data_IF_006727389228
#
_entry.id   IF_006727389228
#
_cell.length_a   1.000
_cell.length_b   1.000
_cell.length_c   1.000
_cell.angle_alpha   90.00
_cell.angle_beta   90.00
_cell.angle_gamma   90.00
#
_symmetry.space_group_name_H-M   'P 1'
#
loop_
_entity.id
_entity.type
_entity.pdbx_description
1 polymer ?
#
# COMPACT_ATOMS: atom_id res chain seq x y z
N UNK A 1 -22.79 17.36 19.72
CA UNK A 1 -22.52 17.80 19.15
C UNK A 1 -20.58 17.54 20.25
N UNK A 2 -20.71 17.48 21.77
CA UNK A 2 -19.84 16.75 22.41
C UNK A 2 -19.68 15.79 22.12
N UNK A 3 -20.06 14.62 21.77
CA UNK A 3 -19.74 12.99 21.36
C UNK A 3 -18.49 13.29 20.29
N UNK A 4 -18.81 14.02 19.14
CA UNK A 4 -18.35 13.98 17.84
C UNK A 4 -17.27 14.31 18.21
N UNK A 5 -16.79 15.79 18.75
CA UNK A 5 -15.54 16.16 19.26
C UNK A 5 -14.85 15.21 19.86
N UNK A 6 -15.09 14.41 20.29
CA UNK A 6 -14.30 13.49 21.23
C UNK A 6 -13.67 12.30 20.76
N UNK A 7 -14.73 11.86 20.06
CA UNK A 7 -13.83 10.80 18.55
C UNK A 7 -12.69 11.00 18.10
N UNK A 8 -12.77 11.90 17.45
CA UNK A 8 -11.41 12.59 16.45
C UNK A 8 -10.02 13.08 17.26
N UNK A 9 -10.80 13.53 18.21
CA UNK A 9 -9.86 13.78 19.53
C UNK A 9 -9.41 12.98 20.33
N UNK A 10 -9.74 11.53 20.49
CA UNK A 10 -9.29 10.29 20.87
C UNK A 10 -7.59 10.20 20.82
N UNK A 11 -7.38 9.74 21.69
CA UNK A 11 -5.46 9.32 21.21
C UNK A 11 -5.94 8.20 20.48
N UNK A 12 -6.48 7.33 20.49
CA UNK A 12 -5.79 6.19 19.56
C UNK A 12 -6.49 6.91 17.89
N UNK A 13 -7.45 8.11 17.87
CA UNK A 13 -7.81 8.21 16.92
C UNK A 13 -6.49 9.13 16.04
N UNK A 14 -5.67 9.94 16.99
CA UNK A 14 -4.77 10.80 16.82
C UNK A 14 -3.83 9.83 16.15
N UNK A 15 -3.03 8.81 16.91
CA UNK A 15 -2.23 7.86 16.69
C UNK A 15 -2.69 7.45 15.45
N UNK A 16 -3.46 6.67 15.10
CA UNK A 16 -3.89 6.05 13.22
C UNK A 16 -3.70 7.14 12.64
N UNK A 17 -4.58 8.57 12.92
CA UNK A 17 -3.96 9.21 11.69
C UNK A 17 -2.27 9.35 11.53
N UNK A 18 -1.85 9.39 12.32
CA UNK A 18 -0.10 10.02 12.20
C UNK A 18 0.45 8.66 11.70
N UNK A 19 0.01 7.52 12.18
CA UNK A 19 0.40 6.38 11.38
C UNK A 19 -0.07 5.88 10.10
N UNK A 20 -0.92 6.85 9.57
CA UNK A 20 -1.67 6.48 8.22
C UNK A 20 -1.22 7.52 7.38
N UNK A 21 -0.85 8.56 7.72
CA UNK A 21 0.04 10.24 7.28
C UNK A 21 1.38 9.42 7.06
N UNK A 22 2.23 8.31 7.80
CA UNK A 22 4.07 7.76 7.78
C UNK A 22 3.77 6.61 6.98
N UNK A 23 2.43 5.59 6.65
CA UNK A 23 2.28 4.71 5.51
C UNK A 23 2.19 5.84 4.06
N UNK A 24 1.13 6.52 3.97
CA UNK A 24 1.28 7.61 2.68
C UNK A 24 2.31 7.86 2.44
N UNK A 25 3.03 8.57 3.31
CA UNK A 25 4.67 9.08 2.71
C UNK A 25 5.71 8.42 2.55
N UNK A 26 5.59 6.72 3.29
CA UNK A 26 6.20 5.86 2.81
C UNK A 26 6.43 5.34 1.21
N UNK A 27 5.15 4.89 1.29
CA UNK A 27 4.38 4.48 -0.36
C UNK A 27 4.88 5.52 -1.25
N UNK A 28 4.83 6.51 -1.19
CA UNK A 28 5.21 7.78 -2.02
C UNK A 28 6.27 7.86 -2.56
N UNK A 29 7.35 7.49 -1.39
CA UNK A 29 8.96 7.22 -1.88
C UNK A 29 9.53 6.34 -2.33
N UNK A 30 8.59 5.29 -2.30
CA UNK A 30 8.74 3.98 -2.75
C UNK A 30 9.67 4.01 -4.18
N UNK A 31 9.51 4.46 -5.25
CA UNK A 31 10.43 4.40 -6.10
C UNK A 31 11.78 4.59 -6.18
N UNK A 32 12.15 5.48 -5.17
CA UNK A 32 13.55 5.50 -4.85
C UNK A 32 14.16 4.57 -3.56
N UNK A 33 13.36 3.46 -2.90
CA UNK A 33 13.79 2.72 -2.39
C UNK A 33 14.55 1.34 -2.74
N UNK A 34 15.59 0.98 -1.96
CA UNK A 34 16.69 -0.62 -2.10
C UNK A 34 15.24 -1.42 -1.80
N UNK A 35 15.02 -2.52 -2.45
CA UNK A 35 14.33 -3.57 -2.11
C UNK A 35 13.88 -3.75 -0.50
N UNK A 36 15.52 -4.32 -0.50
CA UNK A 36 15.34 -4.48 1.20
C UNK A 36 14.66 -3.85 2.15
N UNK A 37 15.29 -2.95 2.46
CA UNK A 37 15.07 -1.04 3.09
C UNK A 37 13.30 -1.00 2.80
N UNK A 38 12.65 -1.56 1.70
CA UNK A 38 11.47 -1.16 1.26
C UNK A 38 10.70 -2.24 2.64
N UNK A 39 11.32 -3.46 2.46
CA UNK A 39 10.16 -4.55 2.48
C UNK A 39 10.70 -4.85 4.19
N UNK A 40 11.81 -4.04 4.83
CA UNK A 40 12.07 -3.86 5.67
C UNK A 40 11.42 -3.07 6.85
N UNK A 41 11.48 -1.78 5.80
CA UNK A 41 10.32 -0.84 6.15
C UNK A 41 8.62 -1.19 6.82
N UNK A 42 8.22 -1.81 5.45
CA UNK A 42 6.80 -2.40 5.58
C UNK A 42 6.26 -3.55 6.98
N UNK A 43 6.90 -4.27 6.64
CA UNK A 43 6.96 -5.10 8.00
C UNK A 43 7.13 -4.40 9.09
N UNK A 44 7.37 -3.09 9.32
CA UNK A 44 7.60 -2.46 10.86
C UNK A 44 5.83 -1.40 10.94
N UNK A 45 6.15 -1.13 9.74
CA UNK A 45 4.80 0.11 9.18
C UNK A 45 3.03 -0.64 9.50
N UNK A 46 3.24 -1.46 8.70
CA UNK A 46 1.96 -2.52 8.79
C UNK A 46 1.30 -2.67 9.66
N UNK A 47 1.99 -3.66 10.32
CA UNK A 47 1.43 -4.10 11.79
C UNK A 47 1.00 -3.00 12.64
N UNK A 48 1.83 -2.29 12.80
CA UNK A 48 1.35 -0.68 13.49
C UNK A 48 0.25 -0.15 13.18
N UNK A 49 0.40 -0.07 11.48
CA UNK A 49 -1.39 0.49 11.10
C UNK A 49 -2.52 -0.44 11.43
N UNK A 50 -2.65 -1.94 11.40
CA UNK A 50 -3.32 -2.72 11.62
C UNK A 50 -3.70 -2.28 13.23
N UNK A 51 -2.84 -1.96 13.80
CA UNK A 51 -3.09 -2.21 15.48
C UNK A 51 -3.62 -1.18 15.85
N UNK A 52 -3.08 0.06 15.08
CA UNK A 52 -3.79 1.27 15.11
C UNK A 52 -4.97 1.65 14.94
N UNK A 53 -5.49 1.22 13.76
CA UNK A 53 -6.89 1.06 12.86
C UNK A 53 -7.99 0.40 13.79
N UNK A 54 -7.65 -0.91 14.40
CA UNK A 54 -8.42 -2.27 15.45
C UNK A 54 -8.38 -1.30 16.55
N UNK A 55 -7.58 0.06 17.13
CA UNK A 55 -7.79 0.52 18.23
C UNK A 55 -8.64 1.37 18.06
N UNK A 56 -9.51 2.46 16.61
CA UNK A 56 -10.43 3.11 16.46
C UNK A 56 -11.31 3.00 17.60
N UNK A 57 -11.79 4.13 17.94
CA UNK A 57 -13.44 4.19 19.28
C UNK A 57 -14.38 3.90 17.96
N UNK A 58 -15.68 3.43 18.42
CA UNK A 58 -16.89 3.76 17.82
C UNK A 58 -17.12 4.65 17.21
N UNK A 59 -17.35 5.34 16.39
CA UNK A 59 -18.18 6.13 15.85
C UNK A 59 -19.18 5.82 15.07
N UNK A 60 -20.36 7.05 14.43
CA UNK A 60 -21.56 7.61 13.87
C UNK A 60 -21.48 8.01 13.12
N UNK A 61 -21.61 8.46 11.51
CA UNK A 61 -21.45 9.12 10.62
C UNK A 61 -22.72 10.34 10.90
N UNK A 62 -22.40 11.41 10.92
CA UNK A 62 -23.19 12.99 11.18
C UNK A 62 -23.42 13.63 9.83
N UNK A 63 -22.89 13.16 8.88
CA UNK A 63 -23.07 13.65 7.23
C UNK A 63 -23.78 13.16 6.83
N UNK A 64 -24.82 13.94 5.67
CA UNK A 64 -25.52 13.33 4.66
C UNK A 64 -24.76 12.96 3.39
N UNK A 65 -23.87 13.46 3.43
CA UNK A 65 -22.95 13.76 2.19
C UNK A 65 -21.61 13.05 1.92
N UNK A 66 -21.72 12.17 0.55
CA UNK A 66 -20.24 11.93 0.48
C UNK A 66 -19.31 12.19 0.53
N UNK A 67 -18.04 12.03 1.22
CA UNK A 67 -16.86 12.67 1.17
C UNK A 67 -16.25 12.70 -0.11
N UNK A 68 -15.54 14.11 -0.34
CA UNK A 68 -14.57 14.06 -0.95
C UNK A 68 -13.39 12.93 -1.20
N UNK A 69 -13.31 12.39 -2.12
CA UNK A 69 -12.06 11.64 -3.46
C UNK A 69 -10.95 12.35 -3.68
N UNK A 70 -9.81 12.34 -2.91
CA UNK A 70 -8.51 12.84 -3.35
C UNK A 70 -7.72 12.46 -4.52
N UNK A 71 -7.51 10.68 -4.32
CA UNK A 71 -6.61 10.03 -4.98
C UNK A 71 -7.62 10.23 -6.36
N UNK A 72 -6.40 10.63 -7.42
CA UNK A 72 -6.89 10.43 -8.66
C UNK A 72 -6.62 8.86 -9.39
N UNK A 73 -7.22 8.56 -10.43
CA UNK A 73 -6.43 6.92 -10.82
C UNK A 73 -4.76 7.21 -11.34
N UNK A 74 -4.32 8.29 -11.85
CA UNK A 74 -3.18 8.98 -11.85
C UNK A 74 -2.19 8.80 -10.83
N UNK A 75 -2.68 9.26 -9.63
CA UNK A 75 -1.98 8.89 -8.39
C UNK A 75 -1.68 7.39 -7.43
N UNK A 76 -2.87 7.11 -8.07
CA UNK A 76 -3.01 5.68 -7.75
C UNK A 76 -1.97 4.35 -8.57
N UNK A 77 -2.24 4.76 -9.88
CA UNK A 77 -1.43 4.18 -10.74
C UNK A 77 0.11 4.51 -10.73
N UNK A 78 0.31 5.69 -10.18
CA UNK A 78 1.82 6.28 -10.03
C UNK A 78 2.47 5.49 -8.92
N UNK A 79 1.62 5.38 -7.38
CA UNK A 79 2.35 4.50 -6.39
C UNK A 79 2.48 3.00 -7.04
N UNK A 80 1.22 2.91 -7.67
CA UNK A 80 1.32 1.31 -7.66
C UNK A 80 2.63 0.63 -8.80
N UNK A 81 2.82 1.42 -9.89
CA UNK A 81 4.01 1.14 -10.70
C UNK A 81 5.35 1.44 -9.28
N UNK A 82 5.85 2.08 -8.81
CA UNK A 82 6.82 2.36 -7.84
C UNK A 82 6.80 1.74 -7.01
N UNK A 83 6.11 1.11 -6.78
CA UNK A 83 5.76 -0.70 -6.05
C UNK A 83 6.22 -1.81 -6.67
N UNK A 84 5.32 -1.68 -7.44
CA UNK A 84 5.81 -2.91 -8.64
C UNK A 84 7.00 -2.82 -9.16
N UNK A 85 8.07 -1.63 -9.25
CA UNK A 85 9.01 -1.64 -9.24
C UNK A 85 10.52 -1.81 -8.54
N UNK A 86 9.99 -1.42 -7.41
CA UNK A 86 11.17 -1.80 -6.43
C UNK A 86 10.61 -3.54 -6.05
N UNK A 87 9.75 -3.89 -6.00
CA UNK A 87 9.63 -5.42 -5.86
C UNK A 87 9.95 -6.50 -6.94
N UNK A 88 9.60 -5.62 -8.26
CA UNK A 88 10.42 -6.71 -9.14
C UNK A 88 9.67 -7.88 -9.22
N UNK A 89 10.29 -9.03 -9.32
CA UNK A 89 9.77 -10.25 -9.68
C UNK A 89 9.05 -10.87 -8.19
N UNK A 90 9.73 -9.99 -6.99
CA UNK A 90 8.90 -10.68 -6.14
C UNK A 90 7.08 -9.88 -5.88
N UNK A 91 6.96 -9.21 -6.60
CA UNK A 91 5.35 -8.28 -6.93
C UNK A 91 4.50 -9.45 -6.39
N UNK A 92 4.63 -10.62 -7.21
CA UNK A 92 3.21 -11.85 -7.10
C UNK A 92 3.36 -12.34 -5.92
N UNK A 93 2.06 -12.58 -5.52
CA UNK A 93 2.06 -14.00 -3.96
C UNK A 93 0.82 -14.23 -4.92
N UNK A 94 0.49 -15.98 -4.22
CA UNK A 94 -0.50 -16.35 -3.75
C UNK A 94 -2.04 -15.92 -2.58
N UNK A 95 -3.23 -15.85 -3.73
CA UNK A 95 -4.29 -15.37 -2.37
C UNK A 95 -4.62 -16.87 -1.59
N UNK A 96 -4.94 -16.86 -0.32
CA UNK A 96 -4.52 -18.09 0.72
C UNK A 96 -6.21 -18.05 1.37
N UNK A 97 -7.01 -16.92 1.02
CA UNK A 97 -8.19 -17.12 1.98
C UNK A 97 -9.33 -16.81 1.34
N UNK A 98 -9.44 -16.88 0.10
CA UNK A 98 -10.76 -16.61 -1.01
C UNK A 98 -11.83 -18.06 -0.53
N UNK A 99 -12.54 -17.89 -0.33
CA UNK A 99 -13.78 -18.79 -0.60
C UNK A 99 -13.72 -19.60 -1.51
N UNK A 100 -13.43 -19.42 -3.12
CA UNK A 100 -13.67 -20.19 -3.95
C UNK A 100 -12.54 -21.50 -4.59
N UNK A 101 -11.13 -20.94 -3.75
CA UNK A 101 -10.39 -21.86 -3.99
C UNK A 101 -10.56 -22.84 -2.87
N UNK A 102 -11.63 -23.15 -2.37
CA UNK A 102 -11.84 -24.64 -1.95
C UNK A 102 -12.35 -25.31 -3.08
N UNK A 103 -12.86 -24.84 -4.19
CA UNK A 103 -13.26 -25.66 -5.58
C UNK A 103 -13.16 -25.19 -6.62
N UNK A 104 -11.57 -24.72 -6.57
CA UNK A 104 -10.93 -24.08 -7.89
C UNK A 104 -9.26 -25.15 -7.73
N UNK A 105 -9.04 -25.28 -8.70
CA UNK A 105 -7.71 -26.54 -8.93
C UNK A 105 -6.71 -24.58 -9.45
N UNK A 106 -7.07 -23.63 -9.44
CA UNK A 106 -6.14 -22.20 -10.07
C UNK A 106 -5.80 -21.57 -8.58
N UNK A 107 -4.76 -21.20 -8.65
CA UNK A 107 -4.56 -20.38 -7.34
C UNK A 107 -4.89 -18.61 -8.29
N UNK A 108 -5.08 -17.97 -7.37
CA UNK A 108 -5.55 -16.59 -7.61
C UNK A 108 -3.86 -15.89 -7.33
N UNK A 109 -3.55 -15.23 -8.12
CA UNK A 109 -2.61 -15.02 -8.19
C UNK A 109 -3.07 -12.73 -7.67
N UNK A 110 -2.28 -12.80 -6.73
CA UNK A 110 -1.99 -11.18 -6.51
C UNK A 110 -0.72 -10.17 -6.49
N UNK A 111 -0.79 -9.12 -6.46
CA UNK A 111 0.39 -8.31 -6.32
C UNK A 111 0.40 -7.66 -5.38
N UNK A 112 1.47 -7.00 -4.87
CA UNK A 112 1.83 -6.52 -3.31
C UNK A 112 1.87 -5.28 -3.70
N UNK A 113 1.93 -4.68 -5.01
CA UNK A 113 2.23 -3.23 -5.57
C UNK A 113 0.31 -3.10 -5.27
N UNK A 114 -0.42 -3.68 -6.11
CA UNK A 114 -1.94 -3.31 -5.77
C UNK A 114 -2.56 -3.22 -4.39
N UNK A 115 -1.87 -4.17 -3.64
CA UNK A 115 -2.62 -4.39 -2.19
C UNK A 115 -2.23 -2.63 -1.53
N UNK A 116 -0.99 -2.65 -1.76
CA UNK A 116 -0.03 -1.57 -1.33
C UNK A 116 -0.75 -0.09 -1.78
N UNK A 117 -1.18 -0.45 -2.99
CA UNK A 117 -1.98 0.72 -3.51
C UNK A 117 -3.20 1.02 -2.99
N UNK A 118 -4.07 -0.16 -2.77
CA UNK A 118 -5.45 0.11 -2.53
C UNK A 118 -5.72 0.38 -1.03
N UNK A 119 -4.55 0.04 -0.02
CA UNK A 119 -4.45 0.47 0.91
C UNK A 119 -4.15 2.24 1.46
N UNK A 120 -2.96 2.55 0.20
CA UNK A 120 -2.69 3.75 -0.14
C UNK A 120 -3.90 4.96 -0.04
N UNK A 121 -4.78 4.75 -1.36
CA UNK A 121 -5.89 4.96 -1.48
C UNK A 121 -7.03 5.95 -0.73
N UNK A 122 -7.14 4.23 -0.11
CA UNK A 122 -8.48 4.50 1.55
C UNK A 122 -7.87 6.01 2.23
N UNK A 123 -6.33 5.10 2.85
CA UNK A 123 -5.96 6.29 3.90
C UNK A 123 -5.41 7.54 3.36
N UNK A 124 -5.04 7.58 1.66
CA UNK A 124 -4.88 8.93 1.48
C UNK A 124 -6.18 9.99 1.63
N UNK A 125 -6.95 9.11 0.85
CA UNK A 125 -8.56 10.14 0.99
C UNK A 125 -8.97 10.48 2.28
N UNK A 126 -8.94 9.38 3.67
CA UNK A 126 -8.72 9.31 4.79
C UNK A 126 -8.28 11.01 5.25
N UNK A 127 -6.71 10.93 4.70
CA UNK A 127 -5.88 11.96 5.59
C UNK A 127 -6.56 13.00 4.75
N UNK A 128 -6.49 13.40 3.47
CA UNK A 128 -7.06 14.76 3.20
C UNK A 128 -8.04 15.16 3.62
N UNK A 129 -9.14 14.32 3.49
CA UNK A 129 -10.17 14.85 4.12
C UNK A 129 -10.50 15.03 5.93
N UNK A 130 -9.34 14.37 6.54
CA UNK A 130 -9.22 14.89 7.72
C UNK A 130 -8.40 16.44 8.17
N UNK A 131 -7.37 16.58 7.60
CA UNK A 131 -7.02 17.49 7.15
C UNK A 131 -7.54 18.99 6.93
N UNK A 132 -8.94 18.80 6.39
CA UNK A 132 -9.69 20.03 5.83
C UNK A 132 -9.99 20.62 7.74
N UNK A 133 -9.87 20.02 8.48
CA UNK A 133 -10.17 20.62 10.15
C UNK A 133 -11.75 20.99 10.54
N UNK A 134 -12.74 20.13 9.23
CA UNK A 134 -13.99 20.50 9.74
C UNK A 134 -14.64 18.98 10.70
N UNK A 135 -15.14 19.44 11.84
CA UNK A 135 -15.30 17.96 13.16
C UNK A 135 -16.02 17.25 11.84
N UNK A 136 -17.21 17.40 11.83
CA UNK A 136 -18.29 16.96 10.77
C UNK A 136 -17.89 15.34 10.10
N UNK A 137 -17.13 16.83 9.55
CA UNK A 137 -16.01 15.80 8.26
C UNK A 137 -15.17 14.79 8.26
N UNK A 138 -14.75 14.93 9.52
CA UNK A 138 -13.38 14.68 10.38
C UNK A 138 -13.74 13.53 10.85
N UNK A 139 -14.99 13.33 11.70
CA UNK A 139 -15.71 12.17 12.39
C UNK A 139 -15.81 11.32 11.16
N UNK A 140 -16.19 12.08 9.97
CA UNK A 140 -17.19 11.07 8.98
C UNK A 140 -16.27 10.22 8.10
N UNK A 141 -15.18 10.82 7.73
CA UNK A 141 -13.84 9.68 7.14
C UNK A 141 -13.15 9.00 8.05
N UNK A 142 -13.10 9.02 9.63
CA UNK A 142 -12.69 8.49 10.50
C UNK A 142 -13.39 7.05 10.27
N UNK A 143 -14.95 7.19 10.53
CA UNK A 143 -15.86 6.12 10.61
C UNK A 143 -15.83 5.23 9.23
N UNK A 144 -15.74 6.14 8.19
CA UNK A 144 -15.59 5.61 6.85
C UNK A 144 -14.11 4.76 6.55
N UNK A 145 -13.25 5.35 6.98
CA UNK A 145 -11.69 4.80 6.86
C UNK A 145 -11.89 3.60 7.81
N UNK A 146 -12.70 3.52 9.03
CA UNK A 146 -12.77 1.97 10.06
C UNK A 146 -13.23 1.25 9.19
N UNK A 147 -14.68 1.51 8.60
CA UNK A 147 -15.37 0.53 7.70
C UNK A 147 -14.88 -0.05 6.90
N UNK A 148 -13.84 0.43 5.97
CA UNK A 148 -13.23 0.11 5.16
C UNK A 148 -12.04 -0.94 5.70
N UNK A 149 -11.65 -0.55 6.69
CA UNK A 149 -10.65 -1.64 7.17
C UNK A 149 -11.18 -3.01 7.84
N UNK A 150 -12.38 -2.78 8.26
CA UNK A 150 -13.20 -4.06 8.60
C UNK A 150 -13.53 -4.85 7.07
N UNK A 151 -13.79 -4.50 6.16
CA UNK A 151 -14.13 -4.93 4.68
C UNK A 151 -13.38 -5.40 4.09
N UNK A 152 -12.59 -4.19 3.91
CA UNK A 152 -11.92 -4.38 2.73
C UNK A 152 -9.94 -4.37 2.84
N UNK A 153 -9.69 -3.25 3.26
CA UNK A 153 -7.98 -2.77 3.02
C UNK A 153 -7.55 -3.64 4.44
N UNK A 154 -8.34 -3.77 5.45
CA UNK A 154 -7.46 -4.57 6.38
C UNK A 154 -7.01 -5.85 6.37
N UNK A 155 -7.83 -6.81 5.55
CA UNK A 155 -7.79 -8.10 4.86
C UNK A 155 -6.17 -8.26 3.72
N UNK A 156 -6.52 -7.24 2.89
CA UNK A 156 -5.55 -6.85 2.41
C UNK A 156 -3.83 -6.18 2.91
N UNK A 157 -3.95 -5.61 4.15
CA UNK A 157 -2.98 -5.38 4.67
C UNK A 157 -2.26 -7.04 5.34
N UNK A 158 -2.90 -7.77 6.55
CA UNK A 158 -2.84 -9.33 6.67
C UNK A 158 -2.26 -9.55 5.55
N UNK A 159 -2.76 -10.09 4.09
CA UNK A 159 -2.09 -10.97 3.07
C UNK A 159 -0.93 -10.07 2.71
N UNK A 160 -0.68 -8.94 2.33
CA UNK A 160 0.33 -8.45 1.91
C UNK A 160 2.11 -8.23 3.12
N UNK A 161 1.38 -8.33 4.66
CA UNK A 161 2.03 -8.39 5.41
C UNK A 161 2.95 -9.86 5.43
N UNK A 162 2.05 -10.78 5.28
CA UNK A 162 2.64 -12.27 4.80
C UNK A 162 3.61 -12.53 3.26
N UNK A 163 2.60 -12.09 2.67
CA UNK A 163 3.83 -12.13 0.86
C UNK A 163 5.37 -11.50 1.79
N UNK A 164 5.19 -10.34 1.88
CA UNK A 164 6.34 -9.31 2.41
C UNK A 164 7.02 -10.03 3.14
N UNK A 165 6.40 -10.94 4.16
CA UNK A 165 7.38 -12.01 5.42
C UNK A 165 8.23 -12.64 4.09
N UNK A 166 7.40 -13.32 3.42
CA UNK A 166 7.90 -14.62 2.70
C UNK A 166 8.86 -14.10 2.23
N UNK A 167 9.14 -13.04 1.39
CA UNK A 167 9.81 -11.69 0.48
C UNK A 167 11.33 -12.08 1.24
N UNK A 168 10.65 -11.78 2.35
CA UNK A 168 12.02 -11.38 3.61
C UNK A 168 12.42 -12.50 4.22
N UNK A 169 12.23 -13.45 4.35
CA UNK A 169 13.06 -14.68 4.95
C UNK A 169 12.71 -16.12 4.21
N UNK A 170 12.45 -16.29 3.29
CA UNK A 170 11.99 -17.80 2.72
C UNK A 170 12.77 -17.33 0.90
N UNK A 171 12.51 -16.22 0.58
CA UNK A 171 13.18 -15.93 -0.61
C UNK A 171 15.18 -15.98 -0.50
N UNK A 172 15.85 -16.92 -1.16
CA UNK A 172 16.68 -16.80 -1.13
C UNK A 172 17.39 -15.92 -2.00
N UNK A 173 18.40 -14.80 -1.68
CA UNK A 173 19.24 -13.91 -2.13
C UNK A 173 19.92 -14.08 -3.43
N UNK A 174 19.97 -15.73 -3.65
CA UNK A 174 20.95 -15.94 -4.69
C UNK A 174 20.17 -15.49 -6.40
N UNK A 175 18.61 -15.16 -6.04
CA UNK A 175 17.88 -14.57 -7.31
C UNK A 175 18.58 -13.15 -7.98
N UNK A 176 19.39 -12.52 -6.90
CA UNK A 176 19.65 -11.37 -7.35
C UNK A 176 20.98 -10.81 -7.54
N UNK A 177 21.60 -12.27 -8.29
CA UNK A 177 22.51 -12.05 -8.48
C UNK A 177 22.69 -12.28 -10.69
N UNK A 178 21.75 -12.74 -10.87
CA UNK A 178 21.61 -12.69 -12.21
C UNK A 178 21.28 -11.30 -13.10
N UNK A 179 21.02 -10.47 -12.44
CA UNK A 179 20.63 -8.80 -13.02
C UNK A 179 22.06 -8.39 -13.29
N UNK A 180 23.07 -8.53 -12.92
CA UNK A 180 23.99 -8.11 -13.30
C UNK A 180 25.20 -7.97 -14.04
N UNK A 181 24.52 -9.18 -14.74
CA UNK A 181 25.41 -9.57 -16.13
C UNK A 181 25.02 -9.16 -17.48
N UNK A 182 24.37 -8.66 -17.62
CA UNK A 182 23.87 -8.24 -19.19
C UNK A 182 24.73 -7.66 -19.77
N UNK A 183 25.13 -8.22 -20.95
CA UNK A 183 26.48 -7.96 -21.64
C UNK A 183 25.99 -6.61 -22.64
N UNK A 184 26.96 -5.36 -22.03
CA UNK A 184 26.92 -4.06 -22.94
C UNK A 184 27.64 -4.67 -24.03
N UNK A 185 27.24 -5.30 -25.17
CA UNK A 185 27.53 -5.32 -26.48
C UNK A 185 26.76 -4.35 -27.61
N UNK A 186 27.57 -3.39 -27.09
CA UNK A 186 27.08 -2.80 -28.97
C UNK A 186 28.93 -2.67 -29.59
N UNK A 187 29.32 -3.50 -30.13
CA UNK A 187 30.25 -2.90 -31.02
C UNK A 187 29.44 -2.29 -32.40
N UNK A 188 30.04 -1.04 -32.58
CA UNK A 188 30.14 -0.50 -33.68
C UNK A 188 31.15 -1.57 -34.61
N UNK A 189 30.40 -2.09 -35.79
CA UNK A 189 31.39 -2.13 -36.91
C UNK A 189 30.79 -1.36 -37.74
N UNK A 190 31.70 -0.14 -37.91
CA UNK A 190 32.39 0.60 -39.14
C UNK A 190 32.51 -0.26 -40.00
N UNK A 191 31.84 -0.26 -41.20
CA UNK A 191 31.92 -1.07 -42.67
C UNK A 191 32.51 0.15 -43.51
N UNK A 192 33.28 0.47 -43.79
CA UNK A 192 34.06 1.42 -44.41
C UNK A 192 33.69 0.88 -45.82
N UNK A 193 32.96 1.69 -46.86
CA UNK A 193 32.92 1.55 -48.06
C UNK A 193 33.78 2.10 -48.58
N UNK A 194 34.78 1.57 -49.75
CA UNK A 194 35.69 2.06 -50.57
C UNK A 194 35.11 2.21 -52.15
N UNK A 195 34.98 3.18 -52.36
CA UNK A 195 34.60 3.71 -54.23
C UNK A 195 35.96 2.96 -54.80
N UNK A 196 35.53 2.10 -56.02
CA UNK A 196 36.31 2.18 -56.89
C UNK A 196 35.02 1.83 -57.99
#
# INVERSE_FOLDING_TARGET
>A
MEQTSQVIFDKNSIEFVTVAAEYCGFIERARDAERKTFVDTALKILPLLYLKASLIPECELIGEEDLEVFVTEDDYEMVRRAVAHVMGPQDDYLEVFHPDMAYSDTPIKKCISEDLADIYQDLKDFICVFQLGLNATMNDSLCICKEHFAEFWGQRLVNTMRALHDVKYNISTDDDADDADAPSGWDNDEDEFDFL
#
